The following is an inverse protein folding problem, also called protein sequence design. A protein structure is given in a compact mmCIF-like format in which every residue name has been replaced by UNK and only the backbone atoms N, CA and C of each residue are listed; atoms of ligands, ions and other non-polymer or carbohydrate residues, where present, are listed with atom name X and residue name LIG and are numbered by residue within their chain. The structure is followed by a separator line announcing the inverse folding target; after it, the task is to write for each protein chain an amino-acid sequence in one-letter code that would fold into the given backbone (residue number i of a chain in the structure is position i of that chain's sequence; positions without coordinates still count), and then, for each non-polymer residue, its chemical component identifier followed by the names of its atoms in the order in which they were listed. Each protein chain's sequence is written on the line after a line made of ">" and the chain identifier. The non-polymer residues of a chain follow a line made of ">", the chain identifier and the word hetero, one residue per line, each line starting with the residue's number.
data_IF_798892821189
#
_entry.id   IF_798892821189
#
_cell.length_a   1.000
_cell.length_b   1.000
_cell.length_c   1.000
_cell.angle_alpha   90.00
_cell.angle_beta   90.00
_cell.angle_gamma   90.00
#
_symmetry.space_group_name_H-M   'P 1'
#
loop_
_entity.id
_entity.type
_entity.pdbx_description
1 polymer ?
#
# COMPACT_ATOMS: atom_id res chain seq x y z
N UNK A 1 -3.55 -9.38 -2.35
CA UNK A 1 -3.04 -8.23 -2.58
C UNK A 1 -2.72 -7.99 -0.57
N UNK A 2 -1.27 -7.62 -0.42
CA UNK A 2 -1.08 -7.93 0.94
C UNK A 2 -0.26 -6.16 1.26
N UNK A 3 -0.67 -5.46 1.75
CA UNK A 3 -0.31 -4.21 1.90
C UNK A 3 0.42 -3.12 0.75
N UNK A 4 -0.21 -3.48 -0.31
CA UNK A 4 0.03 -3.15 -1.79
C UNK A 4 0.78 -1.66 -1.92
N UNK A 5 2.01 -1.05 -2.31
CA UNK A 5 1.91 0.25 -2.73
C UNK A 5 1.12 0.70 -4.11
N UNK A 6 0.32 1.70 -4.06
CA UNK A 6 -0.76 1.88 -5.20
C UNK A 6 -1.03 2.86 -5.57
N UNK A 7 -0.16 4.04 -4.71
CA UNK A 7 0.02 5.34 -5.40
C UNK A 7 1.45 5.80 -4.65
N UNK A 8 2.70 5.18 -5.82
CA UNK A 8 4.09 5.60 -5.31
C UNK A 8 4.27 6.68 -4.47
N UNK A 9 3.68 8.30 -5.30
CA UNK A 9 3.86 9.41 -4.81
C UNK A 9 2.51 10.15 -3.90
N UNK A 10 1.73 9.16 -3.14
CA UNK A 10 0.83 9.89 -2.09
C UNK A 10 1.62 9.94 -1.35
N UNK A 11 0.40 11.42 -1.08
CA UNK A 11 0.91 12.24 0.02
C UNK A 11 -0.28 11.90 1.17
N UNK A 12 -0.69 11.10 2.23
CA UNK A 12 -2.04 10.56 2.60
C UNK A 12 -1.35 11.01 4.00
N UNK A 13 -2.72 10.85 4.97
CA UNK A 13 -2.26 11.01 6.73
C UNK A 13 -1.50 10.04 7.11
N UNK A 14 -1.73 8.55 6.90
CA UNK A 14 -1.04 7.40 6.68
C UNK A 14 0.35 7.48 6.67
N UNK A 15 0.98 8.26 5.90
CA UNK A 15 2.21 8.64 5.29
C UNK A 15 3.19 9.10 6.21
N UNK A 16 2.56 10.60 6.71
CA UNK A 16 2.76 11.36 7.99
C UNK A 16 2.65 10.78 8.85
N UNK A 17 1.56 10.16 9.72
CA UNK A 17 1.65 9.82 10.61
C UNK A 17 2.82 8.47 11.06
N UNK A 18 2.99 7.85 9.82
CA UNK A 18 3.94 6.45 10.47
C UNK A 18 5.03 6.62 9.61
N UNK A 19 5.81 7.96 9.86
CA UNK A 19 6.84 8.22 8.73
C UNK A 19 8.08 7.19 8.96
N UNK A 20 8.03 7.01 10.45
CA UNK A 20 9.34 6.85 11.18
C UNK A 20 8.35 5.68 12.17
N UNK A 21 9.69 5.03 12.67
CA UNK A 21 9.34 3.92 13.65
C UNK A 21 8.28 2.74 13.80
N UNK A 22 7.81 2.87 12.63
CA UNK A 22 6.98 1.21 12.32
C UNK A 22 7.40 0.31 10.87
N UNK A 23 8.86 0.03 11.10
CA UNK A 23 9.65 -0.88 9.70
C UNK A 23 9.40 -0.46 8.65
N UNK A 24 8.52 0.03 8.01
CA UNK A 24 8.65 0.83 6.90
C UNK A 24 8.69 2.31 6.74
N UNK A 25 9.34 3.38 6.89
CA UNK A 25 9.14 4.33 7.05
C UNK A 25 9.24 5.10 5.63
N UNK A 26 8.48 6.64 5.27
CA UNK A 26 9.29 7.23 4.84
C UNK A 26 10.49 7.43 3.51
N UNK A 27 11.42 7.01 4.60
CA UNK A 27 13.11 7.24 4.14
C UNK A 27 13.11 6.18 3.07
N UNK A 28 12.81 5.01 3.51
CA UNK A 28 12.52 3.91 2.40
C UNK A 28 11.45 3.57 1.71
N UNK A 29 10.43 4.19 1.66
CA UNK A 29 9.32 4.74 0.13
C UNK A 29 10.30 5.41 -0.78
N UNK A 30 10.61 6.51 -0.08
CA UNK A 30 11.42 7.69 -1.37
C UNK A 30 12.23 6.82 -1.82
N UNK A 31 13.20 6.06 -1.27
CA UNK A 31 14.54 5.39 -1.54
C UNK A 31 14.15 4.32 -2.67
N UNK A 32 12.96 3.45 -2.09
CA UNK A 32 12.84 2.23 -3.28
C UNK A 32 11.93 2.70 -4.27
N UNK A 33 11.62 3.92 -4.48
CA UNK A 33 10.85 4.86 -5.17
C UNK A 33 12.18 4.99 -6.66
N UNK A 34 12.65 5.62 -5.45
CA UNK A 34 14.50 6.09 -6.23
C UNK A 34 15.16 5.31 -7.29
N UNK A 35 15.53 3.66 -6.77
CA UNK A 35 15.80 3.05 -6.83
C UNK A 35 15.43 2.26 -8.01
N UNK A 36 14.34 1.94 -7.80
CA UNK A 36 13.19 1.17 -8.77
C UNK A 36 13.03 1.96 -10.35
N UNK A 37 12.87 3.43 -9.83
CA UNK A 37 12.88 4.46 -11.10
C UNK A 37 14.12 5.01 -12.02
N UNK A 38 15.56 4.62 -10.83
CA UNK A 38 16.45 5.34 -11.82
C UNK A 38 16.74 4.93 -12.89
N UNK A 39 17.24 6.15 -13.96
CA UNK A 39 17.76 6.02 -15.49
C UNK A 39 16.03 5.92 -16.26
N UNK A 40 14.55 5.88 -15.58
CA UNK A 40 13.77 5.88 -16.21
C UNK A 40 13.06 6.90 -16.05
N UNK A 41 12.25 7.30 -17.28
CA UNK A 41 11.40 8.37 -17.96
C UNK A 41 9.72 8.36 -16.96
N UNK A 42 9.64 7.11 -16.36
CA UNK A 42 8.25 7.30 -15.45
C UNK A 42 8.17 8.12 -14.28
N UNK A 43 7.00 8.72 -14.32
CA UNK A 43 6.33 9.41 -13.39
C UNK A 43 5.86 8.46 -12.39
N UNK A 44 6.04 9.36 -11.19
CA UNK A 44 5.26 8.57 -9.76
C UNK A 44 3.72 8.79 -9.76
N UNK A 45 3.43 9.51 -11.02
CA UNK A 45 1.91 9.52 -10.99
C UNK A 45 1.71 8.68 -12.45
N UNK A 46 2.36 7.81 -12.73
CA UNK A 46 1.92 6.67 -13.95
C UNK A 46 1.63 5.50 -13.30
N UNK A 47 0.26 5.11 -13.96
CA UNK A 47 -0.21 4.00 -13.66
C UNK A 47 0.18 2.83 -13.49
N UNK A 48 1.68 2.42 -14.18
CA UNK A 48 2.27 1.30 -14.04
C UNK A 48 2.82 1.10 -12.37
N UNK A 49 3.40 2.21 -11.99
CA UNK A 49 4.02 2.37 -10.14
C UNK A 49 2.54 2.82 -9.45
N UNK A 50 1.61 3.86 -9.58
CA UNK A 50 0.83 4.16 -9.13
C UNK A 50 -0.76 3.13 -9.76
N UNK A 51 -1.03 2.54 -9.61
CA UNK A 51 -2.27 1.73 -10.16
C UNK A 51 -3.63 2.34 -9.28
N UNK A 52 -3.03 2.84 -8.22
CA UNK A 52 -4.43 3.80 -7.78
C UNK A 52 -5.32 5.11 -8.72
N UNK A 53 -4.42 5.58 -9.46
CA UNK A 53 -4.38 6.70 -10.66
C UNK A 53 -5.18 6.07 -12.51
N UNK A 54 -4.86 4.87 -12.42
CA UNK A 54 -5.66 3.98 -13.48
C UNK A 54 -6.57 4.76 -13.38
N UNK A 55 -7.17 5.05 -15.08
CA UNK A 55 -8.03 5.96 -15.72
C UNK A 55 -9.35 4.87 -15.11
N UNK A 56 -9.31 3.79 -15.32
CA UNK A 56 -10.28 2.86 -15.53
C UNK A 56 -9.93 1.16 -14.74
N UNK A 57 -10.70 0.64 -13.62
CA UNK A 57 -10.18 -0.50 -13.00
C UNK A 57 -11.37 -1.38 -13.16
N UNK A 58 -12.20 -1.11 -14.07
CA UNK A 58 -13.41 -2.16 -14.65
C UNK A 58 -12.85 -3.51 -15.22
N UNK A 59 -13.40 -4.60 -15.06
CA UNK A 59 -13.23 -6.01 -15.91
C UNK A 59 -11.84 -6.65 -15.03
N UNK A 60 -11.06 -5.83 -13.60
CA UNK A 60 -9.81 -6.69 -13.00
C UNK A 60 -10.60 -8.01 -12.45
N UNK A 61 -9.52 -8.70 -12.24
CA UNK A 61 -9.95 -9.79 -11.24
C UNK A 61 -10.79 -9.42 -9.69
N UNK A 62 -11.64 -10.48 -8.99
CA UNK A 62 -11.68 -10.35 -7.88
C UNK A 62 -10.46 -9.86 -7.08
N UNK A 63 -10.42 -9.53 -6.24
CA UNK A 63 -9.22 -8.76 -5.39
C UNK A 63 -9.75 -9.44 -3.68
N UNK A 64 -8.59 -10.14 -3.06
CA UNK A 64 -8.40 -9.76 -1.67
C UNK A 64 -7.28 -8.80 -1.21
N UNK A 65 -7.71 -7.95 -0.55
CA UNK A 65 -6.98 -6.76 -0.11
C UNK A 65 -6.48 -7.07 1.82
N UNK A 66 -4.75 -7.46 2.71
CA UNK A 66 -4.99 -7.47 3.40
C UNK A 66 -4.20 -6.09 3.85
N UNK A 67 -4.37 -5.51 4.74
CA UNK A 67 -4.13 -4.09 5.20
C UNK A 67 -3.60 -4.12 6.70
N UNK A 68 -2.55 -3.15 6.89
CA UNK A 68 -1.75 -3.29 7.90
C UNK A 68 -1.84 -2.08 8.54
N UNK A 69 -2.32 -1.47 10.20
CA UNK A 69 -2.69 -0.56 11.16
C UNK A 69 -1.93 0.66 11.15
N UNK A 70 -0.47 0.17 11.49
CA UNK A 70 0.59 1.07 11.69
C UNK A 70 1.43 0.74 10.47
N UNK A 71 0.75 1.06 8.91
CA UNK A 71 1.57 0.72 7.76
C UNK A 71 1.60 2.69 7.45
N UNK A 72 2.09 3.11 6.75
CA UNK A 72 2.67 4.36 5.67
C UNK A 72 1.24 4.16 4.85
N UNK A 73 0.84 2.99 3.87
CA UNK A 73 0.78 2.68 2.93
C UNK A 73 -0.83 2.32 3.26
N UNK A 74 -1.68 2.59 4.59
CA UNK A 74 -2.94 2.01 4.89
C UNK A 74 -3.97 2.75 4.43
N UNK A 75 -3.90 4.35 4.67
CA UNK A 75 -4.70 5.01 3.53
C UNK A 75 -4.91 4.58 2.05
N UNK A 76 -4.17 4.34 1.11
CA UNK A 76 -4.18 4.17 -0.17
C UNK A 76 -4.38 2.81 -0.15
N UNK A 77 -4.22 1.80 0.45
CA UNK A 77 -4.74 0.42 0.39
C UNK A 77 -6.63 0.64 0.60
N UNK A 78 -6.72 1.94 1.23
CA UNK A 78 -8.62 1.84 1.63
C UNK A 78 -8.50 2.59 0.63
N UNK A 79 -8.48 3.36 0.03
CA UNK A 79 -8.90 4.42 -1.23
C UNK A 79 -8.92 3.51 -2.77
N UNK A 80 -7.74 2.25 -2.71
CA UNK A 80 -7.95 1.61 -3.92
C UNK A 80 -8.39 0.13 -3.61
N UNK A 81 -9.29 -0.10 -2.47
CA UNK A 81 -10.14 -1.59 -2.31
C UNK A 81 -11.41 -0.34 -2.58
N UNK A 82 -11.74 1.07 -2.55
CA UNK A 82 -12.43 1.66 -2.28
C UNK A 82 -12.91 1.98 -4.63
N UNK A 83 -11.64 2.12 -5.11
CA UNK A 83 -11.84 2.65 -6.28
C UNK A 83 -12.15 1.12 -7.39
N UNK A 84 -11.83 0.47 -6.74
CA UNK A 84 -11.92 -1.21 -7.61
C UNK A 84 -13.05 -1.95 -7.13
N UNK A 85 -14.09 -1.68 -5.84
CA UNK A 85 -15.62 -1.40 -6.03
C UNK A 85 -16.28 -0.86 -6.70
N UNK A 86 -15.48 0.73 -6.64
CA UNK A 86 -16.34 1.74 -7.56
C UNK A 86 -16.89 1.20 -8.97
N UNK A 87 -15.50 0.91 -9.68
CA UNK A 87 -15.44 0.13 -10.70
C UNK A 87 -16.18 -1.64 -10.86
N UNK A 88 -17.36 -2.04 -9.94
CA UNK A 88 -17.68 -3.24 -9.84
C UNK A 88 -16.84 -4.29 -9.89
N UNK A 89 -15.33 -4.48 -9.22
CA UNK A 89 -14.45 -5.59 -8.64
C UNK A 89 -15.22 -5.87 -7.59
N UNK A 90 -15.43 -7.09 -7.43
CA UNK A 90 -15.50 -7.75 -6.11
C UNK A 90 -14.24 -7.83 -4.77
N UNK A 91 -14.37 -6.92 -4.53
CA UNK A 91 -13.16 -6.95 -2.88
C UNK A 91 -13.47 -7.39 -1.61
N UNK A 92 -12.41 -8.42 -1.15
CA UNK A 92 -12.78 -8.75 0.43
C UNK A 92 -11.33 -8.03 0.62
N UNK A 93 -11.73 -7.28 1.81
CA UNK A 93 -10.41 -6.23 2.56
C UNK A 93 -10.47 -6.98 4.06
N UNK A 94 -9.00 -7.38 4.46
CA UNK A 94 -8.95 -7.90 5.66
C UNK A 94 -8.35 -7.04 6.31
N UNK A 95 -8.45 -6.28 7.55
CA UNK A 95 -7.22 -5.39 8.32
C UNK A 95 -7.35 -5.99 9.63
N UNK A 96 -6.29 -5.67 9.72
CA UNK A 96 -4.77 -6.29 10.68
C UNK A 96 -4.38 -4.67 11.27
N UNK A 97 -5.41 -4.26 12.07
CA UNK A 97 -4.94 -2.67 12.77
C UNK A 97 -3.91 -2.76 13.66
N UNK A 98 -3.82 -3.69 14.19
CA UNK A 98 -2.83 -3.98 15.44
C UNK A 98 -0.94 -3.79 14.74
N UNK A 99 -0.85 -4.32 13.87
CA UNK A 99 0.01 -5.10 12.44
C UNK A 99 0.58 -3.92 12.34
N UNK A 100 2.41 -3.88 11.34
CA UNK A 100 3.50 -3.22 10.74
C UNK A 100 3.10 -4.00 9.26
N UNK A 101 3.71 -2.74 8.84
CA UNK A 101 4.18 -3.45 6.68
C UNK A 101 4.85 -4.64 7.33
N UNK A 102 4.71 -5.54 6.43
CA UNK A 102 5.34 -6.34 6.05
C UNK A 102 5.05 -8.13 7.04
N UNK A 103 4.38 -7.74 8.12
CA UNK A 103 3.80 -8.68 9.12
C UNK A 103 3.79 -10.15 8.59
N UNK A 104 3.24 -10.93 7.48
CA UNK A 104 3.05 -11.66 6.89
C UNK A 104 4.72 -12.27 7.03
N UNK A 105 5.30 -11.63 6.63
CA UNK A 105 6.76 -12.37 6.50
C UNK A 105 7.72 -12.73 8.08
N UNK A 106 7.22 -11.87 9.11
CA UNK A 106 7.51 -11.87 10.11
C UNK A 106 7.20 -12.59 11.66
N UNK A 107 6.47 -13.63 11.11
CA UNK A 107 6.04 -15.10 11.99
C UNK A 107 7.10 -15.45 12.80
N UNK A 108 8.76 -15.43 12.40
CA UNK A 108 9.25 -15.90 13.53
C UNK A 108 9.68 -15.03 14.90
N UNK A 109 9.66 -13.35 14.18
CA UNK A 109 9.58 -12.48 15.27
C UNK A 109 8.28 -12.64 16.24
N UNK A 110 8.03 -13.14 17.46
CA UNK A 110 6.98 -13.34 17.91
C UNK A 110 5.80 -11.79 17.94
N UNK A 111 4.70 -11.95 18.10
CA UNK A 111 3.56 -11.52 18.41
C UNK A 111 3.73 -11.15 19.91
N UNK A 112 3.82 -9.72 20.07
CA UNK A 112 3.86 -9.05 21.36
C UNK A 112 2.28 -9.83 21.68
N UNK A 113 2.39 -10.45 23.03
CA UNK A 113 1.54 -11.06 23.71
C UNK A 113 1.65 -9.82 25.28
N UNK A 114 0.54 -9.36 25.05
CA UNK A 114 0.33 -8.44 26.28
C UNK A 114 0.31 -9.11 27.63
#
# INVERSE_FOLDING_TARGET
>A
MAYPLTAAGAKTPSRALFADGFLLTEHDLNWFNDEYLDGSDVALTDRRVSPLLAPNLAGLPPAVLITAGFDPLRDEDTEYADALRSAGVAVDVRKMPSLIHAFLNLGSLGVATE
#
